data_IF_271018865982
#
_entry.id   IF_271018865982
#
_cell.length_a   1.000
_cell.length_b   1.000
_cell.length_c   1.000
_cell.angle_alpha   90.00
_cell.angle_beta   90.00
_cell.angle_gamma   90.00
#
_symmetry.space_group_name_H-M   'P 1'
#
loop_
_entity.id
_entity.type
_entity.pdbx_description
1 polymer ?
#
# COMPACT_ATOMS: atom_id res chain seq x y z
N UNK A 1 4.66 -4.19 -17.86
CA UNK A 1 3.14 -4.80 -19.05
C UNK A 1 3.85 -4.48 -20.45
N UNK A 2 5.33 -4.36 -21.23
CA UNK A 2 5.53 -3.54 -22.28
C UNK A 2 5.54 -5.11 -23.33
N UNK A 3 6.27 -6.33 -22.51
CA UNK A 3 6.90 -7.23 -23.41
C UNK A 3 5.78 -8.29 -24.02
N UNK A 4 4.72 -8.86 -23.53
CA UNK A 4 3.22 -9.65 -23.79
C UNK A 4 3.04 -10.77 -22.70
N UNK A 5 4.54 -10.58 -21.95
CA UNK A 5 4.78 -11.47 -20.68
C UNK A 5 3.67 -11.56 -19.56
N UNK A 6 2.59 -12.06 -20.15
CA UNK A 6 1.45 -12.37 -19.32
C UNK A 6 1.54 -13.41 -17.87
N UNK A 7 2.51 -14.09 -17.85
CA UNK A 7 3.09 -14.97 -17.24
C UNK A 7 3.85 -14.23 -15.68
N UNK A 8 4.95 -13.09 -16.15
CA UNK A 8 5.82 -12.49 -15.40
C UNK A 8 5.19 -11.41 -14.63
N UNK A 9 4.11 -10.64 -15.59
CA UNK A 9 3.08 -10.07 -15.46
C UNK A 9 2.86 -10.36 -13.62
N UNK A 10 1.67 -11.55 -13.97
CA UNK A 10 0.57 -12.22 -13.05
C UNK A 10 1.44 -12.23 -11.95
N UNK A 11 2.80 -13.15 -11.88
CA UNK A 11 3.57 -13.32 -10.43
C UNK A 11 3.87 -12.09 -9.92
N UNK A 12 4.41 -11.00 -10.62
CA UNK A 12 4.53 -9.29 -10.26
C UNK A 12 3.59 -9.06 -9.65
N UNK A 13 2.51 -9.14 -9.76
CA UNK A 13 1.06 -8.21 -9.37
C UNK A 13 0.89 -9.06 -8.14
N UNK A 14 0.60 -9.91 -8.20
CA UNK A 14 0.78 -11.28 -6.83
C UNK A 14 1.29 -10.77 -5.64
N UNK A 15 2.33 -11.05 -6.20
CA UNK A 15 3.63 -10.64 -5.28
C UNK A 15 2.97 -9.13 -4.24
N UNK A 16 2.89 -8.39 -5.40
CA UNK A 16 2.81 -6.92 -4.52
C UNK A 16 1.39 -7.07 -3.82
N UNK A 17 0.20 -7.74 -4.44
CA UNK A 17 -1.40 -7.80 -3.61
C UNK A 17 -0.72 -8.11 -2.09
N UNK A 18 -0.02 -9.99 -2.07
CA UNK A 18 0.46 -10.26 -1.45
C UNK A 18 1.23 -9.59 -0.15
N UNK A 19 2.23 -8.61 -0.34
CA UNK A 19 2.88 -7.33 0.52
C UNK A 19 1.68 -6.81 0.97
N UNK A 20 1.12 -6.44 0.12
CA UNK A 20 -0.21 -5.19 0.79
C UNK A 20 -0.93 -5.92 2.01
N UNK A 21 -1.89 -6.95 1.27
CA UNK A 21 -2.69 -7.84 2.19
C UNK A 21 -2.28 -8.32 3.52
N UNK A 22 -1.86 -9.43 3.19
CA UNK A 22 -0.99 -10.43 3.68
C UNK A 22 0.22 -9.65 4.80
N UNK A 23 0.97 -8.90 4.29
CA UNK A 23 2.68 -7.97 5.04
C UNK A 23 1.30 -6.63 5.88
N UNK A 24 1.06 -6.06 5.05
CA UNK A 24 1.03 -4.46 5.67
C UNK A 24 -0.30 -4.25 6.31
N UNK A 25 -1.16 -4.67 5.66
CA UNK A 25 -2.69 -4.59 6.14
C UNK A 25 -2.59 -5.41 7.36
N UNK A 26 -2.55 -6.67 7.31
CA UNK A 26 -2.64 -7.23 8.74
C UNK A 26 -1.71 -6.91 9.91
N UNK A 27 -0.60 -6.03 9.56
CA UNK A 27 0.03 -5.40 10.96
C UNK A 27 -0.83 -4.60 11.53
N UNK A 28 -2.04 -4.09 10.78
CA UNK A 28 -2.88 -2.97 11.46
C UNK A 28 -3.82 -3.70 12.26
N UNK A 29 -4.29 -2.86 13.42
CA UNK A 29 -5.44 -3.46 14.04
C UNK A 29 -7.18 -2.93 13.89
N UNK A 30 -7.40 -4.17 12.95
CA UNK A 30 -8.58 -4.13 12.08
C UNK A 30 -9.52 -3.88 13.18
N UNK A 31 -9.73 -3.76 14.25
CA UNK A 31 -10.60 -3.10 15.42
C UNK A 31 -10.44 -1.78 15.91
N UNK A 32 -9.15 -0.85 15.56
CA UNK A 32 -8.56 0.46 16.13
C UNK A 32 -9.74 1.57 15.68
N UNK A 33 -10.15 2.19 16.67
CA UNK A 33 -11.43 2.86 16.56
C UNK A 33 -10.40 4.26 16.21
N UNK A 34 -9.38 4.15 15.79
CA UNK A 34 -8.17 5.28 15.40
C UNK A 34 -8.77 5.41 14.04
N UNK A 35 -8.30 6.67 13.26
CA UNK A 35 -9.23 7.00 12.44
C UNK A 35 -8.02 7.00 10.98
N UNK A 36 -6.54 7.52 11.50
CA UNK A 36 -6.05 7.45 10.64
C UNK A 36 -5.77 5.70 10.37
N UNK A 37 -5.96 4.85 11.62
CA UNK A 37 -5.74 3.11 11.02
C UNK A 37 -6.90 2.70 10.17
N UNK A 38 -7.96 3.02 10.29
CA UNK A 38 -9.22 2.81 9.29
C UNK A 38 -9.03 3.31 7.96
N UNK A 39 -8.38 4.52 7.64
CA UNK A 39 -8.00 5.24 6.19
C UNK A 39 -6.82 4.28 5.93
N UNK A 40 -5.93 3.89 6.98
CA UNK A 40 -4.68 3.07 6.30
C UNK A 40 -5.19 1.55 5.35
N UNK A 41 -5.52 1.10 6.23
CA UNK A 41 -6.77 0.03 6.05
C UNK A 41 -7.53 -0.08 4.83
N UNK A 42 -8.21 1.08 4.85
CA UNK A 42 -9.06 1.01 3.53
C UNK A 42 -8.25 1.28 2.55
N UNK A 43 -7.43 2.56 2.49
CA UNK A 43 -6.23 2.64 1.07
C UNK A 43 -5.53 1.15 0.85
N UNK A 44 -4.94 0.43 1.60
CA UNK A 44 -4.05 -0.83 1.37
C UNK A 44 -5.61 -1.39 0.49
N UNK A 45 -6.54 -2.12 1.42
CA UNK A 45 -7.56 -2.63 0.40
C UNK A 45 -8.08 -1.96 -1.46
N UNK A 46 -7.90 -0.11 -1.30
CA UNK A 46 -7.94 -0.24 -2.36
C UNK A 46 -6.70 -0.30 -3.37
N UNK A 47 -5.70 -0.32 -2.87
CA UNK A 47 -4.53 -0.42 -3.88
C UNK A 47 -4.83 -2.25 -4.30
N UNK A 48 -4.79 -3.18 -3.59
CA UNK A 48 -5.08 -4.03 -3.89
C UNK A 48 -6.16 -4.52 -5.38
N UNK A 49 -7.39 -3.61 -4.64
CA UNK A 49 -8.18 -3.75 -5.91
C UNK A 49 -8.07 -3.04 -7.70
N UNK A 50 -7.25 -2.00 -7.01
CA UNK A 50 -6.34 -1.42 -8.56
C UNK A 50 -5.56 -2.62 -8.77
N UNK A 51 -4.55 -3.19 -8.38
CA UNK A 51 -4.00 -4.10 -8.95
C UNK A 51 -4.35 -5.31 -9.30
N UNK A 52 -5.44 -5.62 -8.88
CA UNK A 52 -6.59 -7.10 -9.41
C UNK A 52 -6.89 -6.48 -10.90
N UNK A 53 -7.63 -5.52 -10.97
CA UNK A 53 -8.31 -4.20 -11.79
C UNK A 53 -6.87 -4.41 -12.99
N UNK A 54 -5.74 -3.91 -12.91
CA UNK A 54 -4.31 -3.84 -13.70
C UNK A 54 -4.01 -5.06 -14.54
N UNK A 55 -4.26 -6.55 -13.50
CA UNK A 55 -3.86 -7.53 -14.01
C UNK A 55 -5.05 -8.01 -15.09
N UNK A 56 -6.07 -8.12 -14.93
CA UNK A 56 -7.31 -7.76 -15.54
C UNK A 56 -7.40 -7.81 -17.10
N UNK A 57 -7.27 -6.49 -16.72
CA UNK A 57 -7.68 -5.01 -17.96
C UNK A 57 -6.26 -4.33 -18.56
N UNK A 58 -4.95 -5.09 -17.74
CA UNK A 58 -3.75 -4.41 -18.74
C UNK A 58 -3.61 -3.10 -18.58
N UNK A 59 -4.08 -3.18 -17.05
CA UNK A 59 -4.33 -1.15 -17.18
C UNK A 59 -3.09 -0.80 -16.34
N UNK A 60 -1.59 -0.18 -17.24
CA UNK A 60 -0.47 0.40 -16.44
C UNK A 60 -0.97 1.95 -15.21
N UNK A 61 -1.89 2.71 -16.09
CA UNK A 61 -2.28 3.47 -15.54
C UNK A 61 -2.30 3.07 -13.52
N UNK A 62 -3.76 2.17 -13.75
CA UNK A 62 -4.01 1.68 -12.03
C UNK A 62 -2.47 1.06 -11.38
N UNK A 63 -1.24 0.53 -11.89
CA UNK A 63 0.07 0.25 -11.51
C UNK A 63 0.74 1.34 -10.89
N UNK A 64 0.76 2.59 -11.87
CA UNK A 64 1.38 3.89 -11.32
C UNK A 64 0.82 4.33 -10.27
N UNK A 65 -0.68 4.52 -10.18
CA UNK A 65 -1.41 5.30 -9.27
C UNK A 65 -0.94 4.95 -8.13
N UNK A 66 -1.11 3.18 -7.73
CA UNK A 66 -1.07 2.31 -7.03
C UNK A 66 0.74 2.35 -6.40
N UNK A 67 1.54 2.46 -7.12
CA UNK A 67 2.79 2.76 -6.73
C UNK A 67 3.18 4.31 -5.95
N UNK A 68 2.82 5.23 -6.70
CA UNK A 68 2.59 6.41 -6.51
C UNK A 68 1.86 6.62 -5.08
N UNK A 69 0.82 6.15 -4.85
CA UNK A 69 -0.08 5.57 -3.16
C UNK A 69 0.98 5.06 -2.28
N UNK A 70 1.98 3.98 -2.95
CA UNK A 70 2.93 2.96 -1.76
C UNK A 70 4.14 3.75 -1.41
N UNK A 71 4.62 4.63 -2.32
CA UNK A 71 5.38 5.52 -2.60
C UNK A 71 5.34 6.93 -1.03
N UNK A 72 4.19 7.22 -0.94
CA UNK A 72 3.83 8.43 -0.07
C UNK A 72 3.33 7.67 1.11
N UNK A 73 3.44 6.83 1.12
CA UNK A 73 3.35 5.85 2.51
C UNK A 73 4.66 5.79 3.17
N UNK A 74 5.36 5.69 2.04
CA UNK A 74 6.59 4.80 2.80
C UNK A 74 7.72 6.22 2.73
N UNK A 75 7.16 7.20 2.42
CA UNK A 75 7.89 8.49 2.17
C UNK A 75 7.54 9.30 3.75
N UNK A 76 6.13 9.37 3.95
CA UNK A 76 5.50 9.65 5.49
C UNK A 76 6.37 8.42 6.59
N UNK A 77 6.41 7.62 6.34
CA UNK A 77 6.94 6.56 7.42
C UNK A 77 8.65 7.06 7.30
N UNK A 78 9.20 7.34 6.32
CA UNK A 78 10.97 8.04 6.35
C UNK A 78 11.07 8.76 7.46
N UNK A 79 9.62 10.03 7.04
CA UNK A 79 10.33 11.28 7.36
C UNK A 79 9.61 11.19 9.40
N UNK A 80 8.50 10.20 9.57
CA UNK A 80 8.32 10.20 11.12
C UNK A 80 9.35 9.69 12.34
N UNK A 81 10.38 8.97 10.83
CA UNK A 81 11.57 7.99 11.97
C UNK A 81 12.79 9.54 11.94
N UNK A 82 13.11 10.30 10.97
CA UNK A 82 13.74 11.72 10.68
C UNK A 82 13.37 12.42 11.72
N UNK A 83 12.19 12.92 12.25
CA UNK A 83 11.85 13.32 12.92
C UNK A 83 11.47 13.32 14.48
N UNK A 84 12.31 12.91 15.79
CA UNK A 84 12.69 12.93 16.61
C UNK A 84 11.50 13.89 17.62
N UNK A 85 10.59 12.34 18.17
CA UNK A 85 9.43 12.76 18.92
C UNK A 85 9.72 13.95 19.86
N UNK A 86 9.33 15.01 20.07
CA UNK A 86 9.47 16.22 21.24
C UNK A 86 8.11 15.45 21.79
N UNK A 87 8.31 14.50 22.41
CA UNK A 87 7.59 13.75 23.61
C UNK A 87 7.24 15.08 24.20
N UNK A 88 6.29 15.26 24.25
CA UNK A 88 5.71 16.09 24.95
C UNK A 88 5.70 15.78 26.78
N UNK A 89 6.47 15.83 27.82
CA UNK A 89 6.70 15.76 28.95
C UNK A 89 5.14 16.14 29.51
N UNK A 90 4.25 15.37 29.74
CA UNK A 90 3.15 15.62 30.64
C UNK A 90 3.31 16.19 32.05
N UNK A 91 3.05 17.68 32.33
CA UNK A 91 3.58 17.96 33.50
C UNK A 91 2.78 17.85 34.70
#
# INVERSE_FOLDING_TARGET
MQDNNQQGKGVSLSKAINIIENGLRVSLDEESKDELTQNLIALYSYMVRRLLQANLRNDVSAVEEVEALMRNIADAWKESLLSPSLIQDPV
#
